data_IF_716375722216
#
_entry.id   IF_716375722216
#
_cell.length_a   1.000
_cell.length_b   1.000
_cell.length_c   1.000
_cell.angle_alpha   90.00
_cell.angle_beta   90.00
_cell.angle_gamma   90.00
#
_symmetry.space_group_name_H-M   'P 1'
#
loop_
_entity.id
_entity.type
_entity.pdbx_description
1 polymer ?
#
# COMPACT_ATOMS: atom_id res chain seq x y z
N UNK A 1 -69.45 -16.42 -15.03
CA UNK A 1 -68.52 -15.73 -14.26
C UNK A 1 -67.00 -16.38 -14.69
N UNK A 2 -66.54 -16.28 -15.23
CA UNK A 2 -64.89 -16.37 -15.89
C UNK A 2 -63.93 -15.77 -15.24
N UNK A 3 -62.93 -16.45 -14.09
CA UNK A 3 -62.13 -15.87 -13.33
C UNK A 3 -60.85 -15.86 -13.98
N UNK A 4 -60.53 -14.51 -14.36
CA UNK A 4 -59.23 -14.32 -15.49
C UNK A 4 -58.03 -14.79 -14.29
N UNK A 5 -57.37 -15.44 -14.37
CA UNK A 5 -55.98 -15.48 -13.75
C UNK A 5 -54.57 -14.54 -14.65
N UNK A 6 -54.55 -13.54 -13.92
CA UNK A 6 -53.07 -12.70 -14.31
C UNK A 6 -52.28 -13.86 -13.68
N UNK A 7 -51.16 -14.15 -14.75
CA UNK A 7 -49.53 -14.98 -14.10
C UNK A 7 -48.73 -13.82 -14.59
N UNK A 8 -48.15 -13.20 -13.36
CA UNK A 8 -46.83 -12.19 -13.54
C UNK A 8 -46.05 -13.15 -13.50
N UNK A 9 -45.06 -13.51 -14.96
CA UNK A 9 -43.85 -13.54 -15.07
C UNK A 9 -42.85 -12.81 -14.67
N UNK A 10 -41.87 -13.07 -13.48
CA UNK A 10 -41.08 -11.73 -13.31
C UNK A 10 -39.53 -12.76 -13.76
N UNK A 11 -39.22 -11.95 -15.07
CA UNK A 11 -38.48 -12.71 -15.72
C UNK A 11 -37.30 -11.98 -14.68
N UNK A 12 -36.28 -12.70 -13.90
CA UNK A 12 -34.83 -12.75 -13.25
C UNK A 12 -34.25 -12.75 -14.18
N UNK A 13 -33.57 -11.11 -14.77
CA UNK A 13 -32.44 -10.89 -15.94
C UNK A 13 -31.29 -11.28 -14.92
N UNK A 14 -30.59 -12.58 -14.77
CA UNK A 14 -29.50 -12.54 -14.17
C UNK A 14 -28.34 -11.85 -15.06
N UNK A 15 -27.82 -10.36 -14.99
CA UNK A 15 -27.16 -9.94 -15.50
C UNK A 15 -26.15 -10.79 -15.31
N UNK A 16 -25.43 -11.17 -16.57
CA UNK A 16 -24.38 -11.77 -16.83
C UNK A 16 -23.17 -10.38 -16.26
N UNK A 17 -22.76 -11.50 -15.26
CA UNK A 17 -21.57 -9.93 -14.86
C UNK A 17 -19.99 -10.67 -15.39
N UNK A 18 -19.69 -9.60 -16.02
CA UNK A 18 -18.52 -9.72 -16.76
C UNK A 18 -17.86 -10.14 -15.86
N UNK A 19 -17.06 -11.51 -15.30
CA UNK A 19 -16.06 -11.36 -14.34
C UNK A 19 -14.94 -11.19 -14.84
N UNK A 20 -13.96 -9.95 -14.12
CA UNK A 20 -13.00 -9.56 -14.42
C UNK A 20 -12.08 -11.11 -14.42
N UNK A 21 -11.38 -11.70 -15.60
CA UNK A 21 -10.21 -12.61 -15.59
C UNK A 21 -9.18 -11.98 -16.43
N UNK A 22 -8.26 -11.55 -15.20
CA UNK A 22 -7.13 -11.25 -16.08
C UNK A 22 -5.92 -12.64 -15.68
N UNK A 23 -4.39 -11.79 -15.97
CA UNK A 23 -3.83 -12.63 -15.89
C UNK A 23 -2.49 -11.91 -15.99
N UNK A 24 -1.25 -11.98 -15.64
CA UNK A 24 -0.18 -11.26 -15.93
C UNK A 24 0.92 -11.85 -16.85
N UNK A 25 1.21 -10.99 -17.58
CA UNK A 25 2.38 -11.48 -18.51
C UNK A 25 3.13 -10.96 -18.71
N UNK A 26 4.42 -11.68 -20.04
CA UNK A 26 6.00 -10.59 -20.31
C UNK A 26 6.00 -9.91 -18.68
N UNK A 27 6.31 -10.29 -17.88
CA UNK A 27 6.80 -9.73 -16.43
C UNK A 27 8.33 -9.90 -16.77
N UNK A 28 8.48 -8.37 -16.23
CA UNK A 28 10.15 -7.78 -16.51
C UNK A 28 10.55 -7.09 -15.46
N UNK A 29 11.59 -7.44 -14.96
CA UNK A 29 12.24 -6.52 -13.96
C UNK A 29 13.08 -4.96 -14.30
N UNK A 30 12.48 -4.48 -13.78
CA UNK A 30 12.99 -2.96 -13.76
C UNK A 30 14.23 -2.55 -13.00
N UNK A 31 14.44 -3.02 -11.67
CA UNK A 31 15.55 -2.83 -10.75
C UNK A 31 16.42 -4.16 -10.51
N UNK A 32 18.02 -3.76 -10.56
CA UNK A 32 18.79 -5.05 -10.51
C UNK A 32 19.65 -4.68 -9.15
N UNK A 33 20.03 -3.89 -8.28
CA UNK A 33 20.38 -3.60 -7.45
C UNK A 33 19.86 -3.01 -6.35
N UNK A 34 20.37 -3.44 -4.68
CA UNK A 34 19.67 -2.87 -3.82
C UNK A 34 18.77 -3.41 -2.81
N UNK A 35 17.83 -2.97 -2.32
CA UNK A 35 16.76 -3.52 -1.63
C UNK A 35 15.32 -2.95 -2.23
N UNK A 36 14.45 -2.76 -2.75
CA UNK A 36 13.82 -2.05 -3.60
C UNK A 36 12.27 -2.38 -2.86
N UNK A 37 11.22 -1.39 -2.98
CA UNK A 37 10.26 -1.73 -3.03
C UNK A 37 9.15 -0.69 -3.41
N UNK A 38 8.04 -0.59 -3.18
CA UNK A 38 7.38 0.62 -3.20
C UNK A 38 6.61 1.25 -4.34
N UNK A 39 6.47 0.88 -5.63
CA UNK A 39 7.20 2.04 -7.26
C UNK A 39 5.49 2.37 -7.44
N UNK A 40 5.30 3.48 -7.72
CA UNK A 40 4.30 3.86 -7.53
C UNK A 40 4.38 4.70 -8.87
N UNK A 41 3.24 4.68 -10.27
CA UNK A 41 3.19 4.96 -11.33
C UNK A 41 3.16 6.98 -11.27
N UNK A 42 4.14 7.33 -12.23
CA UNK A 42 3.37 8.78 -12.49
C UNK A 42 1.96 9.10 -12.95
N UNK A 43 1.81 10.34 -13.20
CA UNK A 43 0.74 11.32 -13.94
C UNK A 43 0.32 10.04 -15.45
N UNK A 44 0.86 9.60 -16.18
CA UNK A 44 0.74 9.37 -17.54
C UNK A 44 1.04 7.36 -17.40
N UNK A 45 1.10 6.81 -16.72
CA UNK A 45 1.75 5.87 -16.62
C UNK A 45 3.16 5.40 -17.35
N UNK A 46 4.27 6.59 -17.88
CA UNK A 46 5.66 6.52 -18.41
C UNK A 46 6.64 5.57 -17.51
N UNK A 47 6.48 6.19 -15.85
CA UNK A 47 7.31 6.22 -15.35
C UNK A 47 7.24 5.60 -13.70
N UNK A 48 7.79 4.99 -12.73
CA UNK A 48 7.50 4.86 -11.73
C UNK A 48 8.56 5.49 -10.85
N UNK A 49 7.97 6.16 -9.38
CA UNK A 49 8.98 6.39 -8.00
C UNK A 49 8.96 5.04 -6.85
N UNK A 50 10.36 5.01 -6.51
CA UNK A 50 10.41 4.03 -5.92
C UNK A 50 11.28 3.86 -4.88
N UNK A 51 11.05 3.35 -3.60
CA UNK A 51 12.38 3.54 -2.35
C UNK A 51 13.45 2.29 -3.02
N UNK A 52 14.50 2.61 -2.47
CA UNK A 52 15.80 1.18 -2.03
C UNK A 52 16.85 2.14 -1.61
N UNK A 53 17.46 0.85 -0.76
CA UNK A 53 18.52 0.65 0.08
C UNK A 53 19.48 0.10 -0.63
N UNK A 54 20.08 1.03 -1.35
CA UNK A 54 21.46 0.89 -2.36
C UNK A 54 22.63 1.53 -2.16
N UNK A 55 23.81 1.55 -2.51
CA UNK A 55 24.86 1.68 -2.75
C UNK A 55 25.76 2.37 -1.43
N UNK A 56 25.57 1.02 -0.50
CA UNK A 56 25.92 1.22 1.13
C UNK A 56 25.22 2.55 2.07
N UNK A 57 24.36 2.98 1.52
CA UNK A 57 22.91 3.28 2.02
C UNK A 57 22.64 2.72 3.02
N UNK A 58 22.49 3.16 4.21
CA UNK A 58 21.75 2.24 5.59
C UNK A 58 20.11 2.76 5.43
N UNK A 59 19.95 3.48 5.08
CA UNK A 59 18.55 4.22 5.01
C UNK A 59 17.92 3.92 3.35
N UNK A 60 16.56 3.65 3.22
CA UNK A 60 15.71 4.28 1.59
C UNK A 60 15.53 5.17 1.31
N UNK A 61 16.30 5.55 0.22
CA UNK A 61 16.35 6.75 -0.73
C UNK A 61 15.58 6.23 -2.22
N UNK A 62 15.01 7.58 -2.50
CA UNK A 62 13.83 7.62 -3.62
C UNK A 62 14.19 7.62 -5.10
N UNK A 63 13.96 6.47 -5.69
CA UNK A 63 14.40 6.59 -7.49
C UNK A 63 13.29 6.82 -8.29
N UNK A 64 13.99 6.69 -9.56
CA UNK A 64 12.85 6.73 -10.66
C UNK A 64 13.44 6.46 -11.70
N UNK A 65 12.49 5.53 -12.33
CA UNK A 65 12.95 5.08 -13.21
C UNK A 65 11.53 4.88 -14.51
N UNK A 66 11.68 4.86 -15.90
CA UNK A 66 10.77 4.49 -16.82
C UNK A 66 10.12 3.39 -16.95
N UNK A 67 9.04 3.05 -17.38
CA UNK A 67 8.23 1.54 -17.62
C UNK A 67 9.15 0.85 -18.42
N UNK A 68 10.06 1.24 -19.11
CA UNK A 68 11.03 0.14 -19.97
C UNK A 68 12.03 -0.24 -18.92
N UNK A 69 12.16 0.41 -18.74
CA UNK A 69 13.83 -0.02 -17.51
C UNK A 69 14.76 1.30 -17.67
N UNK A 70 14.42 2.45 -19.07
CA UNK A 70 14.87 3.01 -19.26
C UNK A 70 15.70 4.48 -18.03
N UNK A 71 16.19 5.36 -18.43
CA UNK A 71 16.11 6.49 -17.69
C UNK A 71 16.40 6.72 -15.99
N UNK A 72 16.74 5.69 -15.93
CA UNK A 72 16.99 5.43 -14.00
C UNK A 72 17.99 6.64 -13.65
N UNK A 73 17.53 7.35 -12.60
CA UNK A 73 17.45 8.09 -11.52
C UNK A 73 17.49 8.53 -10.26
N UNK A 74 18.63 8.77 -9.81
CA UNK A 74 18.36 9.47 -7.85
C UNK A 74 16.79 10.88 -8.16
N UNK A 75 16.50 10.75 -6.81
CA UNK A 75 15.97 12.09 -6.41
C UNK A 75 16.67 12.58 -6.14
N UNK A 76 16.62 14.28 -6.37
CA UNK A 76 18.00 14.86 -5.86
C UNK A 76 18.21 15.44 -4.16
N UNK A 77 16.92 15.07 -3.47
CA UNK A 77 17.05 14.70 -1.86
C UNK A 77 17.26 13.61 -1.41
N UNK A 78 18.89 13.59 -0.84
CA UNK A 78 19.25 12.51 -0.06
C UNK A 78 19.49 12.50 1.40
N UNK A 79 18.98 13.61 2.02
CA UNK A 79 18.89 13.67 3.18
C UNK A 79 17.87 12.50 4.17
N UNK A 80 18.54 11.75 5.04
CA UNK A 80 17.54 11.21 5.85
C UNK A 80 17.00 10.03 5.36
N UNK A 81 16.18 9.03 5.95
CA UNK A 81 15.46 8.13 5.57
C UNK A 81 14.43 8.59 4.53
N UNK A 82 13.73 8.08 3.65
CA UNK A 82 12.55 8.18 2.89
C UNK A 82 12.21 6.86 2.37
N UNK A 83 10.30 7.02 2.37
CA UNK A 83 9.75 5.85 2.09
C UNK A 83 8.00 6.47 1.37
N UNK A 84 7.49 5.65 0.88
CA UNK A 84 6.02 5.59 0.53
C UNK A 84 6.15 7.33 -0.49
N UNK A 85 6.84 7.50 -1.44
CA UNK A 85 6.15 8.37 -2.25
C UNK A 85 6.11 8.18 -3.58
N UNK A 86 4.96 9.63 -3.73
CA UNK A 86 3.72 9.71 -5.03
C UNK A 86 4.05 10.90 -6.00
N UNK A 87 3.32 10.65 -7.41
CA UNK A 87 3.39 11.84 -8.22
C UNK A 87 2.22 12.41 -7.91
N UNK A 88 2.01 13.52 -7.79
CA UNK A 88 0.85 14.60 -7.81
C UNK A 88 0.22 14.42 -9.53
N UNK A 89 -1.19 14.68 -9.58
CA UNK A 89 -2.36 14.22 -10.59
C UNK A 89 -1.62 14.65 -12.15
N UNK A 90 -0.86 15.49 -12.22
CA UNK A 90 0.12 16.50 -12.88
C UNK A 90 1.23 16.51 -13.07
N UNK A 91 2.06 15.58 -12.06
CA UNK A 91 3.62 15.29 -12.04
C UNK A 91 4.55 16.88 -11.59
N UNK A 92 3.05 17.44 -11.61
CA UNK A 92 4.01 18.99 -10.78
C UNK A 92 4.69 18.80 -9.33
N UNK A 93 4.02 18.08 -8.90
CA UNK A 93 5.04 17.54 -6.91
C UNK A 93 5.26 16.18 -7.15
N UNK A 94 5.81 15.73 -6.00
CA UNK A 94 6.34 14.73 -5.53
C UNK A 94 6.20 14.19 -3.92
N UNK A 95 4.87 13.83 -3.23
CA UNK A 95 5.02 13.90 -2.04
C UNK A 95 5.69 12.14 -1.74
N UNK A 96 6.06 12.58 -0.18
CA UNK A 96 7.21 11.44 0.20
C UNK A 96 7.49 11.21 1.43
N UNK A 97 7.32 10.86 2.92
CA UNK A 97 7.84 10.76 3.68
C UNK A 97 8.81 10.64 4.07
N UNK A 98 10.15 11.69 4.70
CA UNK A 98 11.23 11.39 5.14
C UNK A 98 11.69 11.88 6.65
N UNK A 99 12.53 11.36 6.72
CA UNK A 99 13.06 11.61 8.68
C UNK A 99 14.28 12.98 8.30
N UNK A 100 13.97 14.06 7.02
CA UNK A 100 15.52 14.75 7.29
C UNK A 100 15.13 16.24 7.62
N UNK A 101 14.03 16.19 8.48
CA UNK A 101 14.00 17.47 8.87
C UNK A 101 14.68 16.97 10.77
N UNK A 102 15.35 15.88 10.96
CA UNK A 102 16.18 15.39 12.13
C UNK A 102 17.06 15.85 11.65
N UNK A 103 17.69 16.49 10.48
CA UNK A 103 19.15 16.34 10.11
C UNK A 103 20.36 15.06 9.92
N UNK A 104 19.38 13.83 10.42
CA UNK A 104 20.65 13.04 10.51
C UNK A 104 20.43 11.94 8.80
N UNK A 105 21.49 11.50 8.47
CA UNK A 105 21.46 10.69 7.43
C UNK A 105 20.35 9.20 6.94
N UNK A 106 20.77 8.83 9.10
CA UNK A 106 19.83 7.61 8.85
C UNK A 106 19.86 7.60 10.47
N UNK A 107 18.55 7.97 10.98
CA UNK A 107 18.22 8.00 12.35
C UNK A 107 18.20 6.24 12.95
N UNK A 108 18.45 6.07 13.70
CA UNK A 108 18.78 4.98 14.28
C UNK A 108 17.30 4.27 14.75
N UNK A 109 17.27 3.35 14.35
CA UNK A 109 15.61 2.26 14.60
C UNK A 109 15.35 1.46 15.77
N UNK A 110 14.36 0.92 16.74
CA UNK A 110 14.50 -0.06 17.25
C UNK A 110 15.12 -1.92 16.36
N UNK A 111 15.75 -2.16 16.83
CA UNK A 111 16.14 -3.50 17.00
C UNK A 111 16.01 -4.48 17.70
N UNK A 112 14.54 -5.74 17.08
CA UNK A 112 14.57 -6.79 18.00
C UNK A 112 15.51 -7.46 18.77
N UNK A 113 16.13 -8.02 19.68
CA UNK A 113 16.96 -8.67 19.97
C UNK A 113 16.76 -9.96 19.30
N UNK A 114 15.82 -10.50 19.05
CA UNK A 114 15.47 -11.69 18.23
C UNK A 114 15.67 -11.98 17.27
N UNK A 115 16.71 -12.07 16.39
CA UNK A 115 16.66 -11.53 14.71
C UNK A 115 15.81 -12.48 13.87
N UNK A 116 14.94 -13.63 13.99
CA UNK A 116 13.95 -13.83 13.20
C UNK A 116 12.60 -13.52 13.61
N UNK A 117 12.37 -12.39 14.59
CA UNK A 117 10.98 -11.97 14.54
C UNK A 117 10.89 -10.50 13.44
N UNK A 118 10.14 -10.68 12.54
CA UNK A 118 9.43 -9.23 12.12
C UNK A 118 9.16 -8.13 12.52
N UNK A 119 9.72 -7.06 12.92
CA UNK A 119 9.25 -6.19 12.85
C UNK A 119 8.91 -4.80 11.97
N UNK A 120 8.44 -3.97 12.18
CA UNK A 120 8.00 -2.93 11.15
C UNK A 120 8.58 -1.64 12.09
N UNK A 121 9.98 -1.18 12.27
CA UNK A 121 10.20 0.05 13.05
C UNK A 121 9.32 1.52 12.54
N UNK A 122 8.72 2.00 13.48
CA UNK A 122 8.03 3.32 13.06
C UNK A 122 8.85 4.43 13.52
N UNK A 123 9.86 5.12 12.26
CA UNK A 123 10.56 6.19 12.39
C UNK A 123 9.93 7.48 12.40
N UNK A 124 10.82 8.28 12.76
CA UNK A 124 9.89 9.67 13.01
C UNK A 124 9.60 10.16 11.56
N UNK A 125 9.20 9.62 10.93
CA UNK A 125 8.92 10.46 9.27
C UNK A 125 7.40 11.46 9.38
N UNK A 126 8.01 12.46 8.95
CA UNK A 126 7.28 13.68 8.41
C UNK A 126 6.95 13.62 6.70
N UNK A 127 5.34 14.06 6.81
CA UNK A 127 5.13 14.63 5.36
C UNK A 127 5.59 15.49 4.58
N UNK A 128 6.51 15.38 2.79
CA UNK A 128 7.26 16.30 2.34
C UNK A 128 6.12 16.48 0.67
N UNK A 129 6.25 17.53 0.46
CA UNK A 129 5.97 17.82 -1.14
C UNK A 129 7.09 18.78 -1.35
N UNK A 130 7.46 17.88 -2.84
CA UNK A 130 8.61 18.70 -3.33
C UNK A 130 8.28 18.84 -4.83
N UNK A 131 8.75 20.11 -5.41
CA UNK A 131 8.94 20.40 -6.49
C UNK A 131 10.04 20.74 -6.75
N UNK A 132 10.43 21.12 -8.17
CA UNK A 132 11.83 21.70 -8.84
C UNK A 132 11.96 23.21 -8.46
N UNK A 133 11.35 23.58 -7.56
CA UNK A 133 11.12 25.14 -7.13
C UNK A 133 11.39 25.22 -5.84
N UNK A 134 10.68 24.22 -4.92
CA UNK A 134 10.23 24.16 -3.58
C UNK A 134 9.98 22.67 -3.16
N UNK A 135 10.02 22.88 -1.93
CA UNK A 135 10.39 21.86 -1.00
C UNK A 135 9.53 22.27 0.21
N UNK A 136 8.73 21.42 0.34
CA UNK A 136 7.62 21.94 1.60
C UNK A 136 7.21 20.87 2.89
N UNK A 137 7.93 20.89 4.21
CA UNK A 137 7.08 20.20 5.26
C UNK A 137 5.65 20.20 5.87
N UNK A 138 5.07 19.46 4.93
CA UNK A 138 3.31 19.13 5.20
C UNK A 138 3.51 19.14 6.98
N UNK A 139 3.37 17.84 7.34
CA UNK A 139 3.08 17.40 8.48
C UNK A 139 4.49 18.16 9.56
N UNK A 140 3.93 17.99 10.91
CA UNK A 140 4.59 18.59 11.78
C UNK A 140 4.78 18.03 13.51
N UNK A 141 4.72 17.07 13.52
CA UNK A 141 3.91 16.20 14.28
C UNK A 141 4.96 14.98 15.15
N UNK A 142 5.45 14.94 16.44
CA UNK A 142 6.33 13.81 16.43
C UNK A 142 5.82 12.00 16.64
N UNK A 143 6.81 11.41 15.70
CA UNK A 143 6.07 10.19 15.74
C UNK A 143 5.87 10.13 13.89
N UNK A 144 4.95 8.99 13.92
CA UNK A 144 5.11 8.68 12.65
C UNK A 144 3.88 9.21 11.74
N UNK A 145 4.42 9.81 10.33
CA UNK A 145 3.27 10.27 9.33
C UNK A 145 4.05 9.76 8.46
N UNK A 146 3.33 9.07 7.19
CA UNK A 146 3.47 8.26 6.39
C UNK A 146 2.76 7.37 5.66
N UNK A 147 3.13 7.25 4.57
CA UNK A 147 2.40 6.26 3.95
C UNK A 147 1.25 7.18 2.66
N UNK A 148 1.61 8.63 2.27
CA UNK A 148 0.85 9.07 1.92
C UNK A 148 0.23 8.90 0.24
N UNK A 149 -0.87 8.76 -0.21
CA UNK A 149 -1.21 8.17 -1.20
C UNK A 149 -2.26 9.66 -1.57
N UNK A 150 -2.44 10.25 -2.94
CA UNK A 150 -3.30 11.10 -3.61
C UNK A 150 -4.60 10.78 -4.33
N UNK A 151 -5.47 11.99 -3.65
CA UNK A 151 -6.96 11.75 -4.27
C UNK A 151 -7.19 11.78 -5.66
N UNK A 152 -7.90 10.92 -6.71
CA UNK A 152 -7.66 11.24 -8.25
C UNK A 152 -8.32 12.51 -8.92
N UNK A 153 -8.80 13.31 -8.05
CA UNK A 153 -8.99 14.74 -8.55
C UNK A 153 -9.25 15.42 -8.08
N UNK A 154 -8.65 15.70 -6.34
CA UNK A 154 -8.69 16.97 -5.78
C UNK A 154 -7.02 16.93 -5.33
N UNK A 155 -6.99 18.16 -4.81
CA UNK A 155 -5.46 18.16 -4.44
C UNK A 155 -5.49 18.00 -3.05
N UNK A 156 -5.97 16.76 -2.96
CA UNK A 156 -5.75 15.76 -1.24
C UNK A 156 -4.98 14.86 -0.72
N UNK A 157 -4.43 14.07 -0.22
CA UNK A 157 -3.78 13.36 0.33
C UNK A 157 -4.45 12.43 1.83
N UNK A 158 -4.27 11.17 1.32
CA UNK A 158 -4.46 10.11 2.35
C UNK A 158 -3.13 9.94 3.26
N UNK A 159 -2.91 9.76 4.43
CA UNK A 159 -1.62 9.31 5.25
C UNK A 159 -2.60 8.56 6.28
N UNK A 160 -1.04 8.14 6.84
CA UNK A 160 -1.15 7.17 8.57
C UNK A 160 -0.08 8.00 9.38
N UNK A 161 -1.06 8.33 10.40
CA UNK A 161 -0.56 8.93 11.55
C UNK A 161 -0.60 8.63 13.19
N UNK A 162 0.66 8.82 13.58
CA UNK A 162 0.54 8.41 15.18
C UNK A 162 -0.03 9.73 15.69
N UNK A 163 -0.24 10.64 15.24
CA UNK A 163 -1.06 11.78 16.59
C UNK A 163 -1.91 11.63 17.35
N UNK A 164 -2.71 10.89 17.20
CA UNK A 164 -3.72 10.80 18.54
C UNK A 164 -3.00 9.55 19.33
N UNK A 165 -2.15 9.23 19.69
CA UNK A 165 -1.27 8.38 20.28
C UNK A 165 -1.96 6.69 19.57
N UNK A 166 -2.55 6.59 18.43
CA UNK A 166 -2.36 5.47 17.82
C UNK A 166 -1.99 5.40 16.73
N UNK A 167 -2.52 3.99 15.55
CA UNK A 167 -2.05 4.67 14.40
C UNK A 167 -3.41 4.52 13.43
N UNK A 168 -3.94 5.69 12.81
CA UNK A 168 -4.56 6.17 12.22
C UNK A 168 -4.88 6.73 11.04
N UNK A 169 -5.60 6.77 9.85
CA UNK A 169 -5.86 7.11 8.69
C UNK A 169 -6.00 8.89 9.20
N UNK A 170 -5.44 9.93 8.35
CA UNK A 170 -6.19 11.15 8.22
C UNK A 170 -6.02 11.39 6.19
N UNK A 171 -6.27 12.63 6.22
CA UNK A 171 -6.56 13.44 5.09
C UNK A 171 -6.34 14.32 5.41
N UNK A 172 -5.71 15.13 4.33
CA UNK A 172 -5.15 16.97 4.14
C UNK A 172 -4.88 17.64 2.89
N UNK A 173 -5.23 18.61 3.07
CA UNK A 173 -5.13 19.51 1.52
C UNK A 173 -3.51 19.02 1.56
N UNK A 174 -3.20 19.62 -0.28
CA UNK A 174 -2.00 19.02 -0.97
C UNK A 174 -1.02 20.69 0.14
N UNK A 175 -1.24 21.46 0.55
CA UNK A 175 -0.87 22.41 1.08
C UNK A 175 -0.34 22.24 3.04
N UNK A 176 -1.09 21.15 3.36
CA UNK A 176 -0.79 20.53 4.70
C UNK A 176 -1.66 21.08 5.78
N UNK A 177 -2.93 21.78 5.25
CA UNK A 177 -3.91 22.08 5.96
C UNK A 177 -5.22 21.28 5.99
N UNK A 178 -6.33 21.52 6.38
CA UNK A 178 -7.64 20.95 6.91
C UNK A 178 -7.68 19.47 7.33
N UNK A 179 -6.58 19.43 8.07
CA UNK A 179 -6.36 17.93 8.01
C UNK A 179 -7.47 17.18 9.15
N UNK A 180 -7.92 16.56 8.62
CA UNK A 180 -9.24 15.39 9.36
C UNK A 180 -8.82 13.97 9.65
N UNK A 181 -8.89 13.26 10.75
CA UNK A 181 -8.75 12.10 10.83
C UNK A 181 -10.62 10.92 10.13
N UNK A 182 -9.71 10.09 9.94
CA UNK A 182 -11.10 9.13 8.66
C UNK A 182 -11.06 7.85 9.91
N UNK A 183 -10.10 7.65 10.27
CA UNK A 183 -10.11 6.17 11.28
C UNK A 183 -10.31 6.58 12.77
N UNK A 184 -10.78 5.57 13.23
CA UNK A 184 -10.78 6.00 14.56
C UNK A 184 -10.69 5.09 15.84
N UNK A 185 -10.60 3.93 15.74
CA UNK A 185 -11.13 2.25 15.94
C UNK A 185 -9.11 2.18 16.24
N UNK A 186 -9.25 1.57 17.64
CA UNK A 186 -7.79 1.38 18.42
C UNK A 186 -7.07 0.01 17.83
N UNK A 187 -6.04 0.34 17.70
CA UNK A 187 -4.95 -0.54 16.65
C UNK A 187 -4.31 0.06 15.44
N UNK A 188 -4.69 -0.74 14.40
CA UNK A 188 -3.72 -0.23 13.59
C UNK A 188 -4.52 -0.33 11.94
N UNK A 189 -4.43 0.66 11.22
CA UNK A 189 -5.28 1.45 10.13
C UNK A 189 -3.73 1.92 9.12
N UNK A 190 -3.55 1.47 8.49
CA UNK A 190 -2.53 2.26 7.43
C UNK A 190 -2.60 1.79 6.04
N UNK A 191 -1.68 2.56 5.22
CA UNK A 191 -1.40 2.26 3.69
C UNK A 191 -2.61 2.45 2.94
N UNK A 192 -3.39 3.30 3.12
CA UNK A 192 -4.69 3.44 2.07
C UNK A 192 -4.60 4.07 0.73
N UNK A 193 -5.38 3.96 -0.05
CA UNK A 193 -5.01 4.31 -1.18
C UNK A 193 -6.94 4.70 -1.54
N UNK A 194 -7.12 5.74 -2.28
CA UNK A 194 -8.36 6.08 -2.51
C UNK A 194 -8.63 5.37 -3.98
N UNK A 195 -10.65 5.21 -4.11
CA UNK A 195 -10.97 4.46 -5.37
C UNK A 195 -10.76 5.50 -6.40
N UNK A 196 -10.66 4.45 -8.07
CA UNK A 196 -10.04 5.94 -8.85
C UNK A 196 -11.70 7.06 -9.01
N UNK A 197 -12.47 6.82 -7.91
CA UNK A 197 -13.27 8.43 -8.70
C UNK A 197 -13.36 8.84 -6.56
N UNK A 198 -12.44 8.58 -5.94
CA UNK A 198 -12.22 9.48 -5.02
C UNK A 198 -13.38 9.16 -3.94
N UNK A 199 -14.10 8.45 -4.05
CA UNK A 199 -15.56 8.37 -3.29
C UNK A 199 -15.40 7.54 -1.98
N UNK A 200 -14.07 6.59 -2.00
CA UNK A 200 -14.18 5.45 -1.34
C UNK A 200 -12.84 5.17 -1.14
N UNK A 201 -12.15 4.28 0.07
CA UNK A 201 -11.19 3.65 0.04
C UNK A 201 -10.52 2.68 0.67
N UNK A 202 -9.47 2.26 0.57
CA UNK A 202 -8.84 0.66 0.78
C UNK A 202 -7.97 1.15 1.38
N UNK A 203 -7.93 0.41 2.49
CA UNK A 203 -6.15 -0.34 3.61
C UNK A 203 -6.51 -1.10 4.28
N UNK A 204 -5.13 -1.26 4.74
CA UNK A 204 -4.99 -2.71 5.74
C UNK A 204 -4.98 -2.28 7.33
N UNK A 205 -5.78 -3.45 7.84
CA UNK A 205 -5.19 -2.46 9.77
C UNK A 205 -5.90 -3.78 10.21
N UNK A 206 -5.47 -3.84 11.73
CA UNK A 206 -5.74 -4.85 12.57
C UNK A 206 -6.30 -4.16 14.04
N UNK A 207 -7.05 -4.72 14.61
CA UNK A 207 -7.62 -4.38 16.08
C UNK A 207 -7.46 -5.29 16.75
N UNK A 208 -6.92 -4.76 18.15
CA UNK A 208 -6.42 -5.77 19.08
C UNK A 208 -7.75 -5.85 19.80
N UNK A 209 -8.53 -7.71 19.97
CA UNK A 209 -9.88 -7.90 20.81
C UNK A 209 -9.43 -8.26 22.62
N UNK A 210 -8.01 -8.44 22.96
CA UNK A 210 -8.01 -8.75 24.23
C UNK A 210 -7.32 -7.32 24.51
N UNK A 211 -7.02 -7.57 26.19
CA UNK A 211 -6.69 -6.23 27.02
C UNK A 211 -4.99 -7.33 27.00
N UNK A 212 -4.72 -8.19 26.67
CA UNK A 212 -3.13 -8.54 26.57
C UNK A 212 -2.82 -7.81 25.60
N UNK A 213 -3.53 -7.92 24.16
CA UNK A 213 -2.87 -7.50 22.76
C UNK A 213 -3.15 -6.09 22.81
N UNK A 214 -4.27 -5.35 23.40
CA UNK A 214 -3.89 -3.78 23.72
C UNK A 214 -3.08 -3.43 24.79
N UNK A 215 -2.85 -4.32 25.57
CA UNK A 215 -1.14 -3.70 26.15
C UNK A 215 -0.28 -3.76 25.38
N UNK A 216 -0.17 -5.07 24.49
CA UNK A 216 1.39 -5.17 23.94
C UNK A 216 1.03 -4.45 22.74
N UNK A 217 -0.42 -3.78 21.99
CA UNK A 217 -0.08 -2.98 20.86
C UNK A 217 0.57 -1.82 21.66
N UNK A 218 0.07 -0.88 22.61
CA UNK A 218 0.76 0.02 23.35
C UNK A 218 2.19 0.15 23.63
N UNK A 219 2.82 -1.06 24.42
CA UNK A 219 4.19 -1.08 24.49
C UNK A 219 5.00 -1.07 23.14
N UNK A 220 4.31 -1.68 22.14
CA UNK A 220 5.38 -1.12 21.08
C UNK A 220 5.36 -0.01 20.22
N UNK A 221 3.97 0.69 20.39
CA UNK A 221 3.79 1.87 19.94
C UNK A 221 4.86 2.70 21.08
N UNK A 222 5.19 2.33 22.52
CA UNK A 222 5.80 3.47 23.49
C UNK A 222 7.60 2.65 22.57
N UNK A 223 7.94 1.81 21.77
CA UNK A 223 8.69 1.13 21.67
C UNK A 223 9.21 1.81 20.10
N UNK A 224 8.15 2.57 19.46
CA UNK A 224 8.62 2.72 18.13
C UNK A 224 8.36 1.79 16.70
N UNK A 225 8.11 0.85 17.07
CA UNK A 225 7.72 -0.72 16.35
C UNK A 225 5.92 -0.77 16.08
N UNK A 226 6.06 -1.80 15.18
CA UNK A 226 4.85 -2.97 14.98
C UNK A 226 5.08 -4.45 14.56
N UNK A 227 4.56 -5.04 15.53
CA UNK A 227 5.03 -6.65 15.22
C UNK A 227 4.37 -7.05 14.23
N UNK A 228 4.45 -8.31 13.07
CA UNK A 228 3.91 -8.98 11.89
C UNK A 228 2.89 -9.52 12.91
N UNK A 229 1.59 -8.56 12.29
CA UNK A 229 -0.02 -9.82 13.25
C UNK A 229 -0.86 -9.97 11.61
N UNK A 230 -1.66 -10.76 12.06
CA UNK A 230 -3.19 -10.72 10.99
C UNK A 230 -3.25 -9.59 10.41
N UNK A 231 -3.01 -9.07 9.44
CA UNK A 231 -3.97 -7.67 8.72
C UNK A 231 -4.58 -8.46 7.73
N UNK A 232 -6.07 -7.54 7.83
CA UNK A 232 -7.09 -7.71 6.69
C UNK A 232 -7.16 -6.26 6.12
N UNK A 233 -8.18 -6.40 4.85
CA UNK A 233 -8.01 -5.38 4.21
C UNK A 233 -9.54 -4.66 4.16
N UNK A 234 -9.39 -3.80 4.28
CA UNK A 234 -10.89 -3.05 4.91
C UNK A 234 -11.32 -1.89 3.34
N UNK A 235 -12.68 -1.62 3.24
CA UNK A 235 -12.92 -0.80 2.15
C UNK A 235 -13.87 0.36 3.08
N UNK A 236 -13.95 1.16 2.40
CA UNK A 236 -14.52 2.42 3.28
C UNK A 236 -15.71 3.17 2.17
N UNK A 237 -16.41 4.17 2.71
CA UNK A 237 -16.75 5.17 2.06
C UNK A 237 -15.14 6.33 2.23
N UNK A 238 -14.64 7.21 1.59
CA UNK A 238 -13.71 8.49 2.12
C UNK A 238 -13.93 8.72 3.49
N UNK A 239 -14.85 8.91 3.49
CA UNK A 239 -15.17 9.89 5.56
C UNK A 239 -14.99 8.59 6.33
N UNK A 240 -14.39 7.30 5.82
CA UNK A 240 -14.37 6.28 6.95
C UNK A 240 -15.75 5.66 7.48
N UNK A 241 -16.72 6.06 6.98
CA UNK A 241 -17.79 5.57 7.03
C UNK A 241 -18.18 4.47 5.97
N UNK A 242 -19.38 3.61 6.51
CA UNK A 242 -19.84 2.37 5.66
C UNK A 242 -18.67 1.45 5.90
N UNK A 243 -17.90 1.49 6.75
CA UNK A 243 -16.93 0.07 6.62
C UNK A 243 -17.07 -1.69 6.81
N UNK A 244 -16.61 -2.12 5.93
CA UNK A 244 -16.53 -3.19 5.21
C UNK A 244 -15.38 -4.21 5.57
N UNK A 245 -15.07 -5.31 6.09
CA UNK A 245 -14.32 -6.04 6.20
C UNK A 245 -13.93 -7.03 5.04
N UNK A 246 -13.12 -7.32 4.06
CA UNK A 246 -12.86 -7.71 2.93
C UNK A 246 -12.00 -9.39 3.10
N UNK A 247 -11.25 -9.61 3.68
CA UNK A 247 -10.57 -10.18 3.76
C UNK A 247 -11.02 -10.87 5.28
N UNK A 248 -11.10 -12.59 6.26
CA UNK A 248 -10.57 -12.84 7.47
C UNK A 248 -10.05 -14.37 7.53
N UNK A 249 -9.15 -14.22 6.75
CA UNK A 249 -8.78 -15.36 7.10
C UNK A 249 -7.24 -16.00 7.58
N UNK A 250 -7.09 -15.20 8.47
CA UNK A 250 -6.11 -15.37 9.73
C UNK A 250 -4.92 -14.97 8.85
N UNK A 251 -4.37 -14.54 7.82
CA UNK A 251 -2.95 -14.43 7.04
C UNK A 251 -2.49 -12.89 7.51
N UNK A 252 -1.54 -12.75 6.91
CA UNK A 252 -0.89 -10.97 6.88
C UNK A 252 -1.48 -10.78 5.28
N UNK A 253 -2.36 -9.97 5.53
CA UNK A 253 -2.94 -9.35 3.93
C UNK A 253 -2.31 -8.25 3.68
N UNK A 254 -1.44 -7.50 2.61
CA UNK A 254 -0.73 -6.59 2.66
C UNK A 254 -0.73 -5.68 1.43
N UNK A 255 -0.25 -4.18 1.41
CA UNK A 255 -0.04 -3.23 0.67
C UNK A 255 -1.61 -3.12 -0.66
N UNK A 256 -2.88 -3.25 0.15
CA UNK A 256 -3.80 -3.31 -0.78
C UNK A 256 -3.65 -2.17 -1.82
N UNK A 257 -4.19 -1.85 -3.10
CA UNK A 257 -4.44 -1.14 -4.30
C UNK A 257 -5.51 -1.21 -4.68
N UNK A 258 -6.28 -0.22 -5.41
CA UNK A 258 -7.33 -0.60 -6.38
C UNK A 258 -6.80 -0.45 -7.68
N UNK A 259 -7.84 -1.40 -8.57
CA UNK A 259 -7.78 -2.19 -10.17
C UNK A 259 -8.58 -0.65 -11.00
N UNK A 260 -8.21 -0.06 -11.82
CA UNK A 260 -8.68 0.90 -12.28
C UNK A 260 -10.48 0.98 -12.61
N UNK A 261 -10.80 -0.60 -12.57
CA UNK A 261 -12.30 -0.42 -13.02
C UNK A 261 -13.12 -0.23 -11.43
N UNK A 262 -12.82 -0.10 -10.76
CA UNK A 262 -13.43 0.76 -9.02
C UNK A 262 -13.99 -0.66 -8.61
N UNK A 263 -14.06 -1.45 -8.46
CA UNK A 263 -14.67 -2.73 -7.93
C UNK A 263 -13.63 -3.97 -7.21
N UNK A 264 -12.40 -3.93 -8.21
CA UNK A 264 -11.73 -4.85 -7.34
C UNK A 264 -10.46 -4.20 -6.73
N UNK A 265 -9.85 -4.71 -5.75
CA UNK A 265 -8.57 -4.85 -4.90
C UNK A 265 -7.90 -5.85 -5.12
N UNK A 266 -6.29 -5.15 -5.67
CA UNK A 266 -5.12 -6.16 -5.95
C UNK A 266 -4.34 -6.09 -4.20
N UNK A 267 -3.97 -6.82 -4.38
CA UNK A 267 -3.28 -6.92 -2.26
C UNK A 267 -2.07 -8.16 -2.31
N UNK A 268 -1.35 -8.07 -1.79
CA UNK A 268 -0.52 -9.10 -1.31
C UNK A 268 -0.86 -9.91 0.13
N UNK A 269 -0.56 -11.07 -0.11
CA UNK A 269 -1.24 -12.25 1.11
C UNK A 269 -0.12 -13.33 1.02
N UNK A 270 0.16 -13.67 2.40
CA UNK A 270 0.65 -15.04 2.88
C UNK A 270 -0.24 -16.21 3.10
N UNK A 271 -1.62 -16.28 2.60
CA UNK A 271 -2.54 -16.84 3.26
C UNK A 271 -2.63 -18.41 2.46
N UNK A 272 -1.75 -18.91 1.78
CA UNK A 272 -1.15 -19.92 1.02
C UNK A 272 -0.16 -20.78 1.89
N UNK A 273 0.69 -19.77 2.39
CA UNK A 273 1.34 -20.09 3.21
C UNK A 273 2.04 -20.22 5.02
N UNK A 274 0.59 -18.97 5.18
CA UNK A 274 0.43 -18.83 7.09
C UNK A 274 0.19 -20.07 7.55
N UNK A 275 0.92 -20.11 8.58
CA UNK A 275 1.46 -21.13 9.89
C UNK A 275 1.06 -20.30 10.78
N UNK A 276 0.57 -20.64 11.85
CA UNK A 276 0.44 -20.15 13.73
C UNK A 276 1.84 -20.10 13.84
N UNK A 277 2.70 -20.57 13.73
CA UNK A 277 4.53 -20.87 14.25
C UNK A 277 5.18 -19.95 13.47
N UNK A 278 4.58 -19.39 12.55
CA UNK A 278 5.41 -18.66 11.56
C UNK A 278 5.32 -17.21 11.72
N UNK A 279 6.33 -16.35 12.09
CA UNK A 279 6.37 -14.70 11.89
C UNK A 279 6.50 -14.51 10.48
N UNK A 280 5.62 -13.64 10.13
CA UNK A 280 5.89 -13.13 8.71
C UNK A 280 6.94 -13.34 7.86
N UNK A 281 8.59 -13.16 8.72
CA UNK A 281 9.39 -13.31 7.76
C UNK A 281 10.03 -14.51 7.38
N UNK A 282 10.29 -14.69 6.36
CA UNK A 282 10.21 -15.84 5.71
C UNK A 282 9.13 -17.02 4.85
N UNK A 283 7.77 -16.15 5.22
CA UNK A 283 6.96 -17.03 4.47
C UNK A 283 6.58 -16.43 3.49
N UNK A 284 6.14 -16.81 2.53
CA UNK A 284 5.68 -16.75 0.95
C UNK A 284 4.57 -15.36 0.65
N UNK A 285 4.43 -14.83 0.30
CA UNK A 285 3.44 -13.67 -0.22
C UNK A 285 3.33 -13.76 -1.92
N UNK A 286 2.06 -14.09 -2.10
CA UNK A 286 1.28 -13.48 -3.23
C UNK A 286 0.51 -12.41 -3.82
N UNK A 287 0.25 -12.12 -4.64
CA UNK A 287 -0.83 -11.29 -5.43
C UNK A 287 -1.88 -11.75 -5.55
N UNK A 288 -2.83 -11.52 -4.86
CA UNK A 288 -4.18 -11.54 -5.05
C UNK A 288 -5.06 -10.61 -5.72
N UNK A 289 -6.36 -10.67 -6.22
CA UNK A 289 -7.31 -9.23 -6.62
C UNK A 289 -8.28 -10.20 -5.65
N UNK A 290 -9.28 -9.21 -5.32
CA UNK A 290 -10.53 -9.56 -4.83
C UNK A 290 -11.60 -8.32 -5.34
N UNK A 291 -12.76 -8.69 -5.22
CA UNK A 291 -13.94 -8.43 -6.01
C UNK A 291 -14.71 -7.46 -4.65
N UNK A 292 -15.02 -6.13 -4.44
CA UNK A 292 -15.29 -5.51 -3.28
C UNK A 292 -16.97 -6.08 -3.05
N UNK A 293 -18.17 -6.63 -3.81
CA UNK A 293 -19.25 -6.95 -3.77
C UNK A 293 -19.44 -8.59 -3.49
N UNK A 294 -18.65 -9.01 -4.07
CA UNK A 294 -19.07 -10.73 -4.42
C UNK A 294 -17.52 -11.14 -3.52
N UNK A 295 -16.76 -10.76 -2.90
CA UNK A 295 -15.52 -11.61 -2.33
C UNK A 295 -14.94 -11.99 -3.11
N UNK A 296 -15.28 -12.38 -4.14
CA UNK A 296 -14.89 -13.47 -5.16
C UNK A 296 -12.69 -13.13 -5.35
N UNK A 297 -12.04 -14.06 -5.05
CA UNK A 297 -10.88 -13.91 -4.61
C UNK A 297 -9.68 -14.73 -6.34
N UNK A 298 -9.30 -13.92 -6.16
CA UNK A 298 -8.21 -14.70 -7.53
C UNK A 298 -6.72 -14.27 -7.33
N UNK A 299 -5.88 -15.29 -7.32
CA UNK A 299 -4.72 -15.41 -7.51
C UNK A 299 -3.92 -15.24 -8.22
N UNK A 300 -2.94 -13.95 -8.73
CA UNK A 300 -2.65 -13.51 -9.81
C UNK A 300 -1.11 -13.95 -10.28
N UNK A 301 -0.37 -14.40 -9.05
CA UNK A 301 1.38 -14.47 -9.20
C UNK A 301 1.29 -15.91 -8.47
N UNK A 302 2.16 -16.57 -8.50
CA UNK A 302 2.36 -18.60 -8.31
C UNK A 302 3.52 -18.25 -8.12
N UNK A 303 4.73 -18.44 -7.36
CA UNK A 303 6.05 -18.42 -7.21
C UNK A 303 6.59 -18.97 -6.07
N UNK A 304 7.99 -19.45 -5.78
CA UNK A 304 8.13 -19.76 -4.36
C UNK A 304 8.49 -18.39 -3.76
N UNK A 305 9.01 -16.82 -4.10
CA UNK A 305 9.39 -16.41 -3.71
C UNK A 305 8.27 -15.37 -2.76
N UNK A 306 8.33 -14.29 -2.91
CA UNK A 306 8.16 -12.54 -1.70
C UNK A 306 7.71 -11.97 -2.97
N UNK A 307 6.16 -12.19 -3.42
CA UNK A 307 5.98 -11.09 -4.62
C UNK A 307 4.69 -9.73 -3.37
N UNK A 308 5.19 -8.55 -3.58
CA UNK A 308 3.89 -7.20 -2.83
C UNK A 308 3.96 -6.27 -3.16
N UNK A 309 3.62 -5.53 -3.13
CA UNK A 309 3.35 -4.11 -3.37
C UNK A 309 2.43 -3.92 -4.90
N UNK A 310 1.63 -4.82 -4.94
CA UNK A 310 1.12 -4.62 -6.49
C UNK A 310 0.44 -3.08 -6.36
N UNK A 311 0.57 -2.25 -7.49
CA UNK A 311 -0.31 -1.58 -7.99
C UNK A 311 -0.22 -1.09 -9.98
N UNK A 312 -1.39 -1.55 -10.19
CA UNK A 312 -2.15 -0.71 -11.36
C UNK A 312 -1.69 0.48 -12.13
N UNK A 313 -1.06 0.42 -13.28
CA UNK A 313 -1.37 2.00 -13.97
C UNK A 313 -2.42 2.26 -14.22
N UNK A 314 -2.58 3.62 -14.45
CA UNK A 314 -4.21 4.36 -14.58
C UNK A 314 -4.97 3.70 -15.65
N UNK A 315 -4.39 3.27 -16.47
CA UNK A 315 -4.88 2.71 -17.68
C UNK A 315 -5.32 1.62 -17.39
N UNK A 316 -4.87 0.69 -16.26
CA UNK A 316 -5.05 -0.58 -16.52
C UNK A 316 -4.35 -2.16 -17.41
N UNK A 317 -3.82 -1.72 -18.00
CA UNK A 317 -2.45 -2.20 -18.69
C UNK A 317 -1.47 -2.96 -18.23
N UNK A 318 -0.84 -2.17 -17.08
CA UNK A 318 0.28 -2.57 -15.84
C UNK A 318 0.21 -3.08 -15.10
N UNK A 319 1.01 -3.89 -14.30
CA UNK A 319 0.95 -4.04 -13.02
C UNK A 319 2.38 -3.96 -12.69
N UNK A 320 2.91 -3.00 -11.32
CA UNK A 320 4.13 -3.34 -11.12
C UNK A 320 4.18 -3.84 -9.52
N UNK A 321 5.00 -4.76 -9.31
CA UNK A 321 5.59 -4.99 -7.60
C UNK A 321 6.33 -5.45 -7.58
N UNK A 322 6.71 -5.60 -6.16
CA UNK A 322 8.15 -5.99 -5.89
C UNK A 322 8.17 -7.36 -5.86
N UNK A 323 9.49 -8.32 -6.00
CA UNK A 323 9.59 -9.67 -5.84
C UNK A 323 11.57 -9.70 -5.55
N UNK A 324 11.35 -10.71 -4.81
CA UNK A 324 12.81 -11.10 -4.69
C UNK A 324 13.39 -12.43 -5.55
N UNK A 325 12.36 -12.64 -6.67
CA UNK A 325 12.73 -13.45 -7.94
C UNK A 325 14.04 -13.13 -8.07
N UNK A 326 14.72 -14.45 -8.26
CA UNK A 326 16.30 -14.03 -9.16
C UNK A 326 16.91 -12.93 -8.21
N UNK A 327 16.66 -12.89 -7.29
CA UNK A 327 17.41 -11.86 -5.85
C UNK A 327 18.54 -12.72 -5.69
N UNK A 328 20.01 -11.98 -5.73
CA UNK A 328 21.55 -12.91 -5.74
C UNK A 328 21.36 -12.73 -3.74
N UNK A 329 20.59 -11.79 -3.43
CA UNK A 329 20.67 -11.90 -2.13
C UNK A 329 18.75 -12.43 -1.39
N UNK A 330 18.49 -13.21 -1.28
CA UNK A 330 16.53 -13.79 -0.92
C UNK A 330 15.78 -12.42 0.40
N UNK A 331 16.69 -11.96 1.00
CA UNK A 331 15.97 -10.68 1.22
C UNK A 331 16.09 -9.22 0.83
N UNK A 332 16.73 -9.28 -0.25
CA UNK A 332 16.27 -8.50 -1.01
C UNK A 332 15.29 -7.95 -2.28
N UNK A 333 14.30 -6.92 -2.57
CA UNK A 333 13.56 -7.77 -3.22
C UNK A 333 13.87 -6.06 -4.57
N UNK A 334 12.62 -6.57 -5.46
CA UNK A 334 13.48 -5.95 -6.64
C UNK A 334 12.10 -5.43 -7.58
N UNK A 335 11.86 -4.36 -8.29
CA UNK A 335 10.94 -3.57 -9.06
C UNK A 335 10.79 -4.61 -10.28
N UNK A 336 9.43 -5.00 -10.58
CA UNK A 336 9.13 -5.54 -11.69
C UNK A 336 7.83 -5.22 -12.17
N UNK A 337 7.67 -4.87 -13.34
CA UNK A 337 6.53 -4.67 -14.30
C UNK A 337 6.20 -6.00 -15.22
N UNK A 338 4.38 -6.11 -15.45
CA UNK A 338 4.17 -7.39 -16.29
C UNK A 338 2.59 -6.24 -16.93
N UNK A 339 2.38 -6.91 -17.80
CA UNK A 339 1.37 -6.73 -18.51
C UNK A 339 0.43 -7.67 -18.04
N UNK A 340 -1.01 -6.35 -18.09
CA UNK A 340 -2.61 -7.05 -17.72
C UNK A 340 -3.28 -7.44 -19.00
N UNK A 341 -3.33 -8.76 -19.06
CA UNK A 341 -4.15 -9.28 -20.31
C UNK A 341 -5.42 -10.03 -20.34
N UNK A 342 -6.62 -9.55 -20.38
CA UNK A 342 -7.78 -9.94 -19.86
C UNK A 342 -7.92 -11.60 -20.68
N UNK A 343 -8.71 -12.53 -20.27
CA UNK A 343 -9.01 -13.54 -20.82
C UNK A 343 -10.74 -13.70 -21.04
#
# INVERSE_FOLDING_TARGET
MFSFRIFVLIIFLYGCENQLNIRLENVTQLSFQGDNGEAYFNADDSKVIFQSKRNGNECDKLYIIDIDGNNFSEFPLQDGAFTCAYFSLDDKYIFFSSTMHLGEECPEIYKDPNPRKYIWPLRDYEIFRYSNEELIQLTNFPGYNAETTIHPTEEKVIFTSLRNGDINLFEMDYNGENIIQITTEYGYDGGAFYSPEGDRIVWRAWYPSTEEEKDKWKNNLTKKFIESVPLDIYVAQRDGSKKVRLTNNGATNWAPSWHPDGKHIVFSSNMDDWREDYNAYGSNFEIYMINIDSSKLIRLTNNKTFDSFPVFSKNGKKLTFSSNRDAKNPRNTNIFIADVVHK
#
